data_IF_034925302978
#
_entry.id   IF_034925302978
#
_cell.length_a   1.000
_cell.length_b   1.000
_cell.length_c   1.000
_cell.angle_alpha   90.00
_cell.angle_beta   90.00
_cell.angle_gamma   90.00
#
_symmetry.space_group_name_H-M   'P 1'
#
loop_
_entity.id
_entity.type
_entity.pdbx_description
1 polymer ?
#
# COMPACT_ATOMS: atom_id res chain seq x y z
N UNK A 1 -25.68 9.78 -9.05
CA UNK A 1 -24.72 9.99 -10.24
C UNK A 1 -23.73 11.41 -9.64
N UNK A 2 -22.12 10.85 -9.85
CA UNK A 2 -21.49 11.71 -9.26
C UNK A 2 -21.29 11.62 -7.65
N UNK A 3 -20.95 10.29 -7.19
CA UNK A 3 -20.29 10.28 -5.67
C UNK A 3 -18.74 11.12 -5.67
N UNK A 4 -19.28 11.90 -4.75
CA UNK A 4 -17.83 12.15 -4.67
C UNK A 4 -16.93 11.04 -3.32
N UNK A 5 -15.63 10.44 -4.14
CA UNK A 5 -15.09 9.47 -3.17
C UNK A 5 -14.51 9.80 -2.06
N UNK A 6 -14.65 9.71 -0.99
CA UNK A 6 -13.48 9.76 0.57
C UNK A 6 -12.12 9.00 0.56
N UNK A 7 -11.70 8.64 -0.71
CA UNK A 7 -10.37 7.87 -0.61
C UNK A 7 -9.33 8.60 0.56
N UNK A 8 -8.85 7.93 1.29
CA UNK A 8 -7.53 8.49 2.37
C UNK A 8 -6.40 7.98 2.10
N UNK A 9 -6.37 7.05 0.94
CA UNK A 9 -5.17 6.35 0.76
C UNK A 9 -4.82 6.43 -1.07
N UNK A 10 -3.83 6.97 -1.11
CA UNK A 10 -2.88 7.24 -2.55
C UNK A 10 -1.99 6.30 -2.72
N UNK A 11 -2.00 5.87 -4.24
CA UNK A 11 -0.91 5.12 -4.85
C UNK A 11 -0.29 5.71 -5.75
N UNK A 12 0.89 6.22 -5.69
CA UNK A 12 1.72 7.38 -6.26
C UNK A 12 2.24 6.39 -7.43
N UNK A 13 1.71 6.65 -9.03
CA UNK A 13 2.12 6.18 -10.43
C UNK A 13 3.07 7.07 -11.21
N UNK A 14 4.36 6.73 -11.64
CA UNK A 14 5.25 7.62 -12.02
C UNK A 14 5.66 6.89 -13.52
N UNK A 15 5.13 7.51 -14.67
CA UNK A 15 5.50 6.79 -16.10
C UNK A 15 6.85 6.81 -16.44
N UNK A 16 7.83 8.65 -15.76
CA UNK A 16 9.15 8.12 -15.46
C UNK A 16 10.06 6.56 -15.09
N UNK A 17 9.51 6.55 -14.03
CA UNK A 17 10.03 5.69 -13.18
C UNK A 17 9.68 4.36 -13.64
N UNK A 18 8.55 4.01 -14.73
CA UNK A 18 7.99 2.57 -15.53
C UNK A 18 8.96 3.03 -16.49
N UNK A 19 9.09 3.96 -16.96
CA UNK A 19 10.18 3.91 -18.58
C UNK A 19 11.33 3.73 -17.89
N UNK A 20 12.43 4.57 -16.81
CA UNK A 20 13.04 3.84 -16.41
C UNK A 20 13.84 2.74 -16.09
N UNK A 21 12.84 1.54 -15.42
CA UNK A 21 12.88 0.70 -14.96
C UNK A 21 12.88 -0.24 -15.91
N UNK A 22 11.85 -0.08 -17.48
CA UNK A 22 11.67 -0.97 -18.39
C UNK A 22 12.94 -0.59 -18.88
N UNK A 23 13.84 0.45 -19.07
CA UNK A 23 15.36 0.72 -19.46
C UNK A 23 16.39 0.13 -18.92
N UNK A 24 16.21 0.49 -17.57
CA UNK A 24 17.44 -0.95 -16.47
C UNK A 24 16.72 -1.43 -15.89
N UNK A 25 16.99 -2.80 -16.52
CA UNK A 25 15.84 -3.80 -15.98
C UNK A 25 17.12 -4.54 -14.42
N UNK A 26 18.51 -3.66 -14.11
CA UNK A 26 19.36 -4.20 -13.61
C UNK A 26 19.01 -5.75 -12.94
N UNK A 27 19.49 -6.55 -14.30
CA UNK A 27 19.07 -8.25 -14.05
C UNK A 27 18.08 -8.91 -13.44
N UNK A 28 16.95 -8.07 -13.49
CA UNK A 28 15.59 -7.98 -13.74
C UNK A 28 15.08 -9.20 -14.61
N UNK A 29 15.97 -9.90 -14.90
CA UNK A 29 15.76 -11.22 -16.40
C UNK A 29 14.24 -11.77 -16.49
N UNK A 30 13.63 -11.78 -15.42
CA UNK A 30 12.71 -12.55 -15.34
C UNK A 30 11.36 -12.45 -16.13
N UNK A 31 11.16 -11.25 -17.06
CA UNK A 31 10.04 -10.73 -17.27
C UNK A 31 9.17 -10.08 -16.56
N UNK A 32 9.95 -9.43 -15.22
CA UNK A 32 8.61 -8.55 -14.29
C UNK A 32 8.62 -7.29 -14.91
N UNK A 33 7.53 -6.53 -14.27
CA UNK A 33 8.06 -5.14 -14.95
C UNK A 33 7.31 -4.42 -13.71
N UNK A 34 6.97 -2.98 -13.58
CA UNK A 34 6.63 -2.03 -12.80
C UNK A 34 5.38 -2.88 -11.92
N UNK A 35 4.07 -2.92 -13.06
CA UNK A 35 2.54 -3.47 -12.60
C UNK A 35 2.74 -4.54 -11.50
N UNK A 36 4.21 -5.53 -11.52
CA UNK A 36 3.90 -7.03 -10.83
C UNK A 36 4.53 -6.44 -9.67
N UNK A 37 4.94 -5.16 -9.37
CA UNK A 37 5.11 -4.38 -8.02
C UNK A 37 3.91 -3.71 -7.62
N UNK A 38 3.20 -2.70 -8.38
CA UNK A 38 2.23 -2.06 -8.03
C UNK A 38 0.54 -2.80 -7.98
N UNK A 39 0.36 -3.99 -8.49
CA UNK A 39 -0.73 -4.85 -8.66
C UNK A 39 -1.16 -5.83 -7.43
N UNK A 40 0.13 -6.12 -6.70
CA UNK A 40 -0.24 -7.07 -5.58
C UNK A 40 -0.60 -5.82 -4.15
N UNK A 41 -0.09 -4.77 -4.49
CA UNK A 41 -0.29 -3.71 -3.33
C UNK A 41 -1.72 -2.99 -3.36
N UNK A 42 -1.99 -2.70 -5.08
CA UNK A 42 -3.42 -2.30 -5.11
C UNK A 42 -4.08 -3.52 -4.65
N UNK A 43 -4.11 -4.74 -4.93
CA UNK A 43 -4.99 -6.10 -4.89
C UNK A 43 -5.08 -5.92 -3.16
N UNK A 44 -4.31 -6.35 -2.65
CA UNK A 44 -4.17 -6.19 -1.38
C UNK A 44 -5.02 -5.59 -0.51
N UNK A 45 -4.65 -3.75 -1.10
CA UNK A 45 -6.00 -2.76 -0.59
C UNK A 45 -7.37 -3.23 -0.62
N UNK A 46 -7.16 -3.40 -2.26
CA UNK A 46 -9.58 -3.87 -2.74
C UNK A 46 -9.40 -4.81 -1.67
N UNK A 47 -8.58 -6.14 -1.41
CA UNK A 47 -9.33 -7.08 -0.64
C UNK A 47 -9.78 -6.68 1.04
N UNK A 48 -9.08 -5.49 1.36
CA UNK A 48 -9.39 -5.33 2.69
C UNK A 48 -10.51 -4.08 2.77
N UNK A 49 -11.00 -3.76 1.40
CA UNK A 49 -12.41 -2.59 1.47
C UNK A 49 -11.61 -1.31 1.46
N UNK A 50 -10.38 -0.94 1.28
CA UNK A 50 -9.79 0.26 1.49
C UNK A 50 -10.32 0.97 0.20
N UNK A 51 -10.52 2.45 0.10
CA UNK A 51 -10.53 3.10 -1.30
C UNK A 51 -9.15 3.44 -1.75
N UNK A 52 -8.55 3.43 -2.59
CA UNK A 52 -7.47 3.90 -3.13
C UNK A 52 -7.98 5.02 -4.95
N UNK A 53 -7.04 6.18 -4.47
CA UNK A 53 -7.13 6.60 -5.69
C UNK A 53 -5.26 6.65 -6.14
N UNK A 54 -5.44 6.54 -7.71
CA UNK A 54 -4.11 6.58 -8.42
C UNK A 54 -3.21 8.63 -8.86
N UNK A 55 -2.17 8.56 -8.13
CA UNK A 55 -1.81 10.11 -8.14
C UNK A 55 -0.61 9.87 -8.48
N UNK A 56 -0.21 10.70 -9.90
CA UNK A 56 0.97 11.05 -10.72
C UNK A 56 1.80 11.91 -9.71
N UNK A 57 3.51 12.07 -9.75
CA UNK A 57 4.48 12.65 -9.32
C UNK A 57 3.83 14.48 -9.28
N UNK A 58 3.17 15.45 -10.42
CA UNK A 58 3.02 16.45 -10.73
C UNK A 58 1.40 16.48 -9.88
N UNK A 59 0.66 15.77 -9.43
CA UNK A 59 -1.10 15.88 -8.50
C UNK A 59 -0.54 17.07 -7.76
N UNK A 60 -1.53 17.90 -7.55
CA UNK A 60 -1.62 18.86 -6.55
C UNK A 60 -2.18 18.19 -5.52
N UNK A 61 -1.70 18.43 -4.31
CA UNK A 61 -3.12 18.09 -2.93
C UNK A 61 -2.68 16.62 -2.68
N UNK A 62 -1.52 16.03 -3.14
CA UNK A 62 -1.16 14.56 -2.52
C UNK A 62 -1.37 14.43 -0.98
N UNK A 63 -1.05 16.03 -0.60
CA UNK A 63 -1.14 16.80 1.20
C UNK A 63 -2.35 15.87 1.76
N UNK A 64 -3.62 15.70 0.42
CA UNK A 64 -5.03 15.42 1.63
C UNK A 64 -5.19 14.33 1.98
N UNK A 65 -4.13 13.22 1.60
CA UNK A 65 -3.96 11.92 2.09
C UNK A 65 -3.69 11.29 3.52
N UNK A 66 -3.96 10.60 4.06
CA UNK A 66 -3.20 9.44 5.73
C UNK A 66 -2.31 8.85 4.74
N UNK A 67 -2.35 8.18 3.92
CA UNK A 67 -1.39 6.79 3.37
C UNK A 67 -0.83 7.60 1.58
N UNK A 68 -0.12 6.96 1.46
CA UNK A 68 0.84 7.18 -0.02
C UNK A 68 1.51 5.83 0.38
N UNK A 69 0.84 4.86 -1.07
CA UNK A 69 1.87 3.77 -1.25
C UNK A 69 2.92 4.32 -2.43
N UNK A 70 3.74 4.38 -2.57
CA UNK A 70 5.20 4.88 -3.70
C UNK A 70 5.72 3.27 -4.03
N UNK A 71 5.33 2.68 -4.90
CA UNK A 71 5.81 1.07 -5.99
C UNK A 71 6.99 2.24 -6.45
N UNK A 72 8.57 1.08 -5.98
CA UNK A 72 9.48 1.38 -6.92
C UNK A 72 9.44 2.62 -7.59
N UNK A 73 9.45 3.94 -6.94
CA UNK A 73 9.56 5.35 -7.38
C UNK A 73 11.42 5.51 -7.81
N UNK A 74 11.70 4.57 -8.60
CA UNK A 74 13.12 4.69 -9.51
C UNK A 74 13.95 5.73 -9.83
N UNK A 75 12.98 6.52 -10.72
CA UNK A 75 13.43 8.10 -11.37
C UNK A 75 12.49 8.71 -11.03
N UNK A 76 12.92 9.65 -9.98
CA UNK A 76 12.34 11.26 -9.73
C UNK A 76 13.36 12.34 -9.45
N UNK A 77 12.53 13.38 -9.86
CA UNK A 77 13.76 14.43 -9.17
C UNK A 77 13.72 14.95 -8.15
N UNK A 78 14.37 15.79 -7.36
CA UNK A 78 14.52 15.98 -6.13
C UNK A 78 13.37 16.61 -5.27
N UNK A 79 12.58 17.64 -5.97
CA UNK A 79 11.62 18.30 -5.42
C UNK A 79 10.82 17.01 -4.99
N UNK A 80 10.15 16.14 -5.65
CA UNK A 80 9.10 15.16 -5.49
C UNK A 80 9.65 14.39 -4.41
N UNK A 81 11.13 14.05 -4.44
CA UNK A 81 11.12 13.46 -2.92
C UNK A 81 10.97 13.85 -1.61
N UNK A 82 12.06 15.36 -1.89
CA UNK A 82 11.89 16.32 -0.78
C UNK A 82 10.55 16.83 -0.47
N UNK A 83 9.23 16.88 -1.09
CA UNK A 83 8.01 16.78 -1.05
C UNK A 83 7.13 15.78 -0.52
N UNK A 84 7.58 14.32 -1.00
CA UNK A 84 7.30 13.50 0.16
C UNK A 84 8.07 13.25 1.73
N UNK A 85 9.09 13.48 1.59
CA UNK A 85 9.63 13.70 3.43
C UNK A 85 8.87 14.45 3.73
N UNK A 86 8.55 16.11 3.48
CA UNK A 86 7.85 17.09 3.89
C UNK A 86 6.63 16.33 4.44
N UNK A 87 5.66 15.47 3.46
CA UNK A 87 4.44 14.69 3.82
C UNK A 87 4.39 13.80 5.22
N UNK A 88 5.73 13.68 4.90
CA UNK A 88 5.79 12.46 6.36
C UNK A 88 6.10 13.24 7.07
N UNK A 89 7.02 14.05 7.82
CA UNK A 89 6.95 15.08 8.71
C UNK A 89 5.71 15.74 9.11
N UNK A 90 5.24 16.18 8.23
CA UNK A 90 4.03 16.83 8.73
C UNK A 90 2.87 16.30 9.11
N UNK A 91 2.82 14.42 9.50
CA UNK A 91 1.96 13.76 9.69
C UNK A 91 1.27 12.30 8.70
N UNK A 92 1.70 12.93 7.54
CA UNK A 92 1.49 12.06 6.51
C UNK A 92 2.11 10.05 6.59
N UNK A 93 1.58 9.03 6.00
CA UNK A 93 1.97 8.12 6.25
C UNK A 93 2.48 7.41 4.64
N UNK A 94 3.80 6.87 4.77
CA UNK A 94 4.32 6.57 3.49
C UNK A 94 4.87 5.16 3.64
N UNK A 95 4.28 4.32 2.44
CA UNK A 95 5.06 2.74 2.20
C UNK A 95 5.89 3.03 1.06
N UNK A 96 7.23 3.29 0.61
CA UNK A 96 8.33 2.48 -0.13
C UNK A 96 8.28 1.35 -0.11
N UNK A 97 7.74 1.46 -1.38
CA UNK A 97 9.13 -0.66 -2.07
C UNK A 97 10.42 -0.22 -2.21
N UNK A 98 11.07 -1.05 -2.35
CA UNK A 98 12.78 -0.98 -3.45
C UNK A 98 12.98 -0.42 -4.51
N UNK A 99 14.02 0.01 -4.70
CA UNK A 99 14.01 1.26 -5.38
C UNK A 99 13.64 2.69 -5.67
N UNK A 100 12.87 2.80 -4.72
CA UNK A 100 12.85 4.44 -4.31
C UNK A 100 13.86 5.48 -4.55
N UNK A 101 14.06 6.64 -5.22
CA UNK A 101 14.68 7.42 -5.01
C UNK A 101 16.20 7.14 -5.51
N UNK A 102 16.19 5.86 -5.94
CA UNK A 102 17.63 5.32 -7.23
C UNK A 102 18.39 6.26 -7.99
N UNK A 103 17.38 7.02 -8.97
CA UNK A 103 17.82 8.10 -9.79
C UNK A 103 17.22 9.35 -9.97
N UNK A 104 17.63 10.33 -10.55
CA UNK A 104 17.08 11.48 -10.75
C UNK A 104 15.91 11.27 -11.98
N UNK A 105 15.19 11.85 -12.58
CA UNK A 105 14.46 12.58 -13.44
C UNK A 105 14.98 11.95 -14.89
N UNK A 106 16.04 11.86 -15.07
CA UNK A 106 17.09 11.44 -16.22
C UNK A 106 17.57 10.24 -15.66
N UNK A 107 17.31 9.52 -15.52
CA UNK A 107 17.53 8.19 -15.17
C UNK A 107 19.08 7.65 -14.26
N UNK A 108 19.91 9.01 -14.29
CA UNK A 108 20.64 9.18 -13.45
C UNK A 108 21.04 8.51 -12.40
N UNK A 109 21.48 7.70 -11.88
CA UNK A 109 21.69 7.01 -10.47
C UNK A 109 22.64 8.23 -9.53
N UNK A 110 21.98 8.79 -8.42
CA UNK A 110 22.87 9.00 -7.06
C UNK A 110 23.85 8.01 -7.13
N UNK A 111 25.08 9.02 -6.83
CA UNK A 111 26.38 8.81 -5.92
C UNK A 111 26.15 8.99 -4.88
N UNK A 112 24.79 9.22 -3.75
CA UNK A 112 24.91 9.10 -2.51
C UNK A 112 25.05 7.98 -1.97
N UNK A 113 24.79 7.52 -0.81
CA UNK A 113 24.15 6.05 -0.26
C UNK A 113 22.11 6.33 -0.60
N UNK A 114 22.17 5.14 -1.06
CA UNK A 114 20.72 5.06 -1.47
C UNK A 114 20.17 4.40 0.30
N UNK A 115 18.47 5.03 0.32
CA UNK A 115 17.73 5.67 -1.10
C UNK A 115 17.59 7.02 -1.24
N UNK A 116 19.07 7.70 -0.91
CA UNK A 116 19.19 8.96 -1.17
C UNK A 116 18.39 10.47 -0.55
N UNK A 117 17.93 11.13 -1.05
CA UNK A 117 17.09 12.00 -0.13
C UNK A 117 15.96 11.70 0.64
N UNK A 118 15.91 10.69 0.88
CA UNK A 118 14.42 9.90 1.35
C UNK A 118 15.14 9.07 2.20
N UNK A 119 16.51 8.88 2.93
CA UNK A 119 16.90 8.40 3.70
C UNK A 119 17.07 8.86 5.22
N UNK A 120 16.40 10.07 5.31
CA UNK A 120 16.29 10.44 6.53
C UNK A 120 15.03 10.31 7.03
N UNK A 121 14.07 10.35 6.11
CA UNK A 121 12.76 9.80 6.53
C UNK A 121 12.64 8.27 6.47
N UNK A 122 12.76 7.81 5.78
CA UNK A 122 12.63 6.40 6.19
C UNK A 122 14.04 6.07 7.12
N UNK A 123 14.93 6.48 7.64
CA UNK A 123 15.79 6.19 8.44
C UNK A 123 16.69 4.63 8.44
N UNK A 124 16.95 4.85 7.36
CA UNK A 124 17.99 3.92 6.38
C UNK A 124 18.81 4.12 5.58
N UNK A 125 19.97 3.29 5.42
CA UNK A 125 20.80 3.61 4.43
C UNK A 125 21.11 2.13 3.68
N UNK A 126 21.73 2.14 2.34
CA UNK A 126 22.11 0.50 1.56
C UNK A 126 23.01 1.18 0.49
N UNK A 127 24.28 0.82 0.32
CA UNK A 127 25.23 0.56 -0.69
C UNK A 127 24.78 -0.64 -1.63
N UNK A 128 24.35 -1.33 -1.11
CA UNK A 128 24.22 -2.97 -1.68
C UNK A 128 22.89 -3.25 -2.32
N UNK A 129 22.34 -4.43 -3.05
CA UNK A 129 21.25 -5.00 -3.23
C UNK A 129 21.85 -5.97 -4.24
N UNK A 130 20.82 -7.23 -4.17
CA UNK A 130 21.41 -8.68 -4.56
C UNK A 130 20.01 -9.31 -5.07
N UNK A 131 20.52 -10.20 -5.91
CA UNK A 131 18.96 -11.09 -6.56
C UNK A 131 19.22 -12.41 -5.24
N UNK A 132 17.62 -12.67 -5.05
CA UNK A 132 17.59 -13.59 -3.42
C UNK A 132 17.66 -15.05 -4.31
N UNK A 133 18.10 -15.81 -3.58
CA UNK A 133 18.19 -17.05 -4.14
C UNK A 133 17.73 -18.34 -2.66
N UNK A 134 16.39 -18.82 -2.61
CA UNK A 134 15.62 -19.33 -1.44
C UNK A 134 15.72 -18.75 -0.03
N UNK A 135 15.36 -17.21 -0.33
CA UNK A 135 15.23 -16.52 0.93
C UNK A 135 14.40 -15.96 1.23
N UNK A 136 13.67 -16.13 2.51
CA UNK A 136 12.76 -15.53 3.20
C UNK A 136 13.11 -14.44 4.35
N UNK A 137 11.70 -14.43 4.72
CA UNK A 137 12.32 -13.28 6.41
C UNK A 137 12.27 -13.96 7.42
N UNK A 138 13.00 -14.16 8.51
CA UNK A 138 13.30 -14.46 9.70
C UNK A 138 12.11 -14.53 10.23
N UNK A 139 12.10 -15.62 10.70
CA UNK A 139 10.73 -16.01 11.81
C UNK A 139 9.45 -15.85 11.33
N UNK A 140 8.94 -15.69 9.96
CA UNK A 140 7.72 -15.38 9.75
C UNK A 140 7.01 -14.11 10.50
N UNK A 141 7.57 -12.64 10.31
CA UNK A 141 7.30 -11.86 11.38
C UNK A 141 5.46 -11.62 10.82
N UNK A 142 5.12 -11.55 9.36
CA UNK A 142 3.75 -11.86 9.08
C UNK A 142 3.13 -12.67 9.42
N UNK A 143 3.22 -14.11 9.60
CA UNK A 143 2.88 -15.13 10.05
C UNK A 143 1.94 -15.58 9.02
N UNK A 144 2.48 -15.76 7.13
CA UNK A 144 1.94 -15.92 6.47
C UNK A 144 2.29 -17.54 5.79
N UNK A 145 3.34 -17.96 6.84
CA UNK A 145 3.30 -19.85 6.83
C UNK A 145 5.20 -20.11 5.55
N UNK A 146 5.43 -20.95 5.77
CA UNK A 146 6.50 -20.83 5.11
C UNK A 146 6.67 -20.86 3.68
N UNK A 147 5.67 -21.56 2.82
CA UNK A 147 5.63 -21.74 1.34
C UNK A 147 5.52 -20.00 0.85
N UNK A 148 4.55 -19.15 1.98
CA UNK A 148 3.89 -17.71 1.36
C UNK A 148 5.42 -16.85 1.90
N UNK A 149 6.33 -17.36 3.34
CA UNK A 149 7.50 -16.83 3.73
C UNK A 149 8.78 -16.44 2.36
N UNK A 150 8.68 -15.84 1.07
CA UNK A 150 9.05 -15.53 0.56
C UNK A 150 9.48 -14.44 -0.13
N UNK A 151 10.80 -13.87 -0.09
CA UNK A 151 11.97 -12.93 -1.01
C UNK A 151 11.40 -13.29 -2.62
N UNK A 152 11.14 -12.75 -3.54
CA UNK A 152 11.60 -12.72 -5.37
C UNK A 152 11.98 -12.07 -5.80
N UNK A 153 13.18 -12.07 -6.35
CA UNK A 153 14.07 -11.57 -7.90
C UNK A 153 14.60 -10.38 -7.07
N UNK A 154 14.50 -9.53 -6.06
CA UNK A 154 14.65 -8.49 -5.84
C UNK A 154 14.93 -8.04 -4.61
N UNK A 155 16.31 -7.74 -3.63
CA UNK A 155 16.75 -7.35 -2.78
C UNK A 155 17.81 -6.54 -2.08
N UNK A 156 17.62 -5.20 -1.68
CA UNK A 156 18.09 -4.75 -1.33
C UNK A 156 18.83 -4.48 0.25
N UNK A 157 20.01 -4.61 0.57
CA UNK A 157 20.96 -5.06 1.53
C UNK A 157 21.24 -3.64 2.82
N UNK A 158 19.67 -3.28 3.17
CA UNK A 158 19.42 -2.20 4.59
C UNK A 158 19.86 -1.94 5.54
N UNK A 159 20.64 -0.67 5.83
CA UNK A 159 21.14 -0.70 7.62
C UNK A 159 20.46 0.32 7.66
N UNK A 160 19.53 -0.08 9.47
CA UNK A 160 19.06 1.21 9.59
C UNK A 160 19.83 1.96 10.53
N UNK A 161 19.35 2.98 10.20
CA UNK A 161 19.88 4.58 11.03
C UNK A 161 19.48 4.88 12.37
N UNK A 162 17.65 5.71 11.82
CA UNK A 162 16.86 5.45 13.33
C UNK A 162 15.45 4.88 13.06
N UNK A 163 15.21 3.88 11.99
CA UNK A 163 14.26 3.34 12.21
C UNK A 163 14.38 1.66 12.64
N UNK A 164 13.33 1.57 12.97
CA UNK A 164 12.88 0.36 13.45
C UNK A 164 13.05 -1.13 12.30
N UNK A 165 13.46 -2.89 12.78
CA UNK A 165 12.84 -3.11 12.23
C UNK A 165 11.81 -3.95 11.96
N UNK A 166 10.85 -4.04 10.93
CA UNK A 166 10.08 -4.73 11.07
C UNK A 166 10.43 -6.82 10.74
N UNK A 167 11.46 -6.95 9.79
CA UNK A 167 11.70 -7.64 9.47
C UNK A 167 13.03 -7.71 8.79
N UNK A 168 13.95 -9.17 9.39
CA UNK A 168 15.42 -9.25 8.58
C UNK A 168 15.11 -10.40 7.49
N UNK A 169 16.16 -10.71 6.79
CA UNK A 169 16.44 -11.47 6.06
C UNK A 169 16.74 -12.74 6.10
N UNK A 170 15.93 -14.14 6.00
CA UNK A 170 16.55 -15.30 6.32
C UNK A 170 17.57 -15.74 5.73
N UNK A 171 18.86 -15.73 5.85
CA UNK A 171 19.74 -15.64 5.23
C UNK A 171 21.30 -15.55 5.47
N UNK A 172 22.41 -16.55 5.77
CA UNK A 172 23.48 -17.05 6.28
C UNK A 172 24.51 -15.87 6.01
N UNK A 173 24.49 -15.14 5.37
CA UNK A 173 25.43 -13.99 4.76
C UNK A 173 24.65 -12.91 5.15
N UNK A 174 23.61 -12.66 4.35
CA UNK A 174 22.35 -11.37 4.62
C UNK A 174 21.78 -11.05 5.68
N UNK A 175 21.27 -12.59 6.64
CA UNK A 175 20.70 -12.20 7.95
C UNK A 175 20.89 -11.57 8.58
N UNK A 176 21.78 -10.12 8.37
CA UNK A 176 22.23 -9.02 9.18
C UNK A 176 21.71 -7.36 8.83
N UNK A 177 21.01 -7.63 7.74
CA UNK A 177 20.04 -7.18 6.93
C UNK A 177 18.82 -6.87 6.81
N UNK A 178 18.28 -5.65 7.35
CA UNK A 178 17.13 -5.49 7.21
C UNK A 178 16.32 -5.55 5.79
N UNK A 179 14.75 -6.20 5.76
CA UNK A 179 14.31 -6.28 4.47
C UNK A 179 13.04 -5.51 4.49
N UNK A 180 12.54 -5.33 5.87
CA UNK A 180 11.53 -4.49 6.05
C UNK A 180 11.23 -3.53 7.37
N UNK A 181 11.63 -2.07 7.31
CA UNK A 181 11.36 -1.12 7.95
C UNK A 181 10.50 0.14 8.10
N UNK A 182 10.13 0.68 9.95
CA UNK A 182 9.18 1.47 9.78
C UNK A 182 10.24 2.76 10.63
N UNK A 183 9.75 3.52 10.19
CA UNK A 183 10.67 5.01 11.13
C UNK A 183 9.80 6.37 11.10
N UNK A 184 9.72 6.64 12.70
CA UNK A 184 9.16 7.76 12.86
C UNK A 184 9.86 9.21 12.22
N UNK A 185 9.29 9.98 11.70
CA UNK A 185 9.93 11.20 10.97
C UNK A 185 8.84 12.34 10.83
N UNK A 186 9.08 13.52 12.15
CA UNK A 186 8.44 14.51 12.37
C UNK A 186 7.38 13.61 13.11
N UNK A 187 6.26 14.19 12.71
CA UNK A 187 4.58 13.35 12.89
C UNK A 187 3.73 12.41 12.47
N UNK A 188 5.17 12.12 11.16
CA UNK A 188 4.45 10.46 10.70
C UNK A 188 5.19 9.86 10.39
N UNK A 189 5.09 8.51 9.92
CA UNK A 189 5.79 7.39 9.63
C UNK A 189 6.02 7.18 8.43
N UNK A 190 7.02 6.61 8.16
CA UNK A 190 7.73 6.00 7.26
C UNK A 190 8.00 4.69 6.96
N UNK A 191 7.13 3.74 6.40
CA UNK A 191 8.04 2.09 5.96
C UNK A 191 8.58 2.01 4.49
N UNK A 192 9.60 1.35 4.75
CA UNK A 192 10.20 0.77 3.64
C UNK A 192 10.08 -0.48 2.98
N UNK A 193 9.79 -1.29 2.09
CA UNK A 193 9.74 -2.34 2.41
C UNK A 193 10.98 -2.47 0.78
N UNK A 194 12.22 -3.22 1.46
CA UNK A 194 13.47 -3.42 0.42
C UNK A 194 13.56 -4.57 -0.34
N UNK A 195 12.57 -5.36 -0.82
CA UNK A 195 12.66 -6.45 -1.83
C UNK A 195 11.45 -6.74 -2.47
N UNK A 196 11.22 -7.83 -3.11
CA UNK A 196 10.21 -8.03 -4.07
C UNK A 196 9.67 -8.99 -3.21
N UNK A 197 8.34 -9.04 -2.14
CA UNK A 197 8.31 -9.96 -1.48
C UNK A 197 6.87 -10.77 -2.07
N UNK A 198 6.52 -11.55 -1.29
CA UNK A 198 5.13 -12.55 -1.81
C UNK A 198 4.19 -11.67 -1.59
N UNK A 199 2.73 -12.44 -2.70
CA UNK A 199 1.78 -11.44 -2.25
C UNK A 199 0.98 -11.43 -1.17
N UNK A 200 1.21 -12.46 -0.16
CA UNK A 200 0.77 -13.00 1.04
C UNK A 200 1.38 -11.74 2.10
N UNK A 201 3.37 -11.63 1.79
CA UNK A 201 3.67 -10.67 2.88
C UNK A 201 3.51 -9.40 2.01
N UNK A 202 3.05 -8.66 1.32
CA UNK A 202 2.34 -7.31 0.82
C UNK A 202 0.91 -7.38 1.15
N UNK A 203 0.34 -8.38 1.04
CA UNK A 203 -1.36 -8.29 2.14
C UNK A 203 -1.11 -8.07 3.13
N UNK A 204 0.38 -8.57 4.28
CA UNK A 204 0.08 -8.52 5.61
C UNK A 204 0.47 -7.01 5.77
N UNK A 205 1.49 -6.60 5.05
CA UNK A 205 2.52 -5.47 5.49
C UNK A 205 1.27 -4.40 4.75
N UNK A 206 0.80 -4.77 3.75
CA UNK A 206 -0.55 -3.53 3.65
C UNK A 206 -1.23 -3.18 4.67
N UNK A 207 -1.84 -4.51 5.24
CA UNK A 207 -2.95 -4.52 6.94
C UNK A 207 -1.91 -3.80 7.35
N UNK A 208 -0.48 -4.04 7.98
CA UNK A 208 -0.37 -3.23 9.37
C UNK A 208 0.23 -1.60 8.68
N UNK A 209 0.56 -1.06 7.80
CA UNK A 209 0.28 0.18 7.30
C UNK A 209 -0.77 0.77 7.19
N UNK A 210 -2.13 0.15 6.49
CA UNK A 210 -3.59 0.95 6.84
C UNK A 210 -3.76 0.69 8.60
N UNK A 211 -3.44 0.15 9.40
CA UNK A 211 -4.12 -0.35 10.98
C UNK A 211 -3.08 1.11 11.57
N UNK A 212 -2.05 1.05 11.19
CA UNK A 212 -0.80 2.30 11.71
C UNK A 212 -1.01 3.78 11.55
N UNK A 213 -1.67 3.99 10.00
CA UNK A 213 -2.38 5.45 9.56
C UNK A 213 -3.70 5.63 10.22
N UNK A 214 -4.42 4.91 10.90
CA UNK A 214 -5.15 4.89 11.49
C UNK A 214 -6.70 4.70 10.64
N UNK A 215 -6.66 3.79 9.83
CA UNK A 215 -7.80 3.73 8.84
C UNK A 215 -8.09 2.65 8.83
N UNK A 216 -8.41 1.96 9.70
CA UNK A 216 -8.65 0.79 10.01
C UNK A 216 -9.78 0.86 10.48
N UNK A 217 -11.32 0.61 10.11
CA UNK A 217 -12.10 0.67 10.50
C UNK A 217 -13.06 -0.63 10.21
N UNK A 218 -14.57 -0.77 11.04
CA UNK A 218 -15.38 -2.44 10.64
C UNK A 218 -15.43 -2.68 8.87
N UNK A 219 -15.46 -1.74 8.06
CA UNK A 219 -15.43 -1.84 6.96
C UNK A 219 -14.38 -2.95 6.80
N UNK A 220 -13.33 -2.62 7.15
CA UNK A 220 -12.27 -3.50 6.44
C UNK A 220 -11.98 -5.23 7.28
N UNK A 221 -12.93 -5.18 8.85
CA UNK A 221 -13.07 -6.38 9.02
C UNK A 221 -14.21 -7.36 8.12
N UNK A 222 -14.67 -6.59 7.11
CA UNK A 222 -15.96 -7.43 6.31
C UNK A 222 -14.10 -8.01 5.18
N UNK A 223 -14.58 -9.41 5.17
CA UNK A 223 -13.86 -9.78 4.39
C UNK A 223 -13.81 -9.97 2.87
N UNK A 224 -13.00 -10.09 1.41
CA UNK A 224 -13.26 -10.83 0.86
C UNK A 224 -13.98 -12.04 0.52
N UNK A 225 -15.08 -12.11 -0.36
CA UNK A 225 -15.13 -11.63 -1.70
C UNK A 225 -16.77 -10.42 -1.55
N UNK A 226 -16.56 -10.07 -0.41
CA UNK A 226 -18.05 -8.60 -0.15
C UNK A 226 -16.93 -7.73 -0.57
N UNK A 227 -16.97 -6.45 -1.13
CA UNK A 227 -16.47 -5.22 -1.51
C UNK A 227 -16.88 -4.52 -1.42
N UNK A 228 -16.96 -3.31 -0.34
CA UNK A 228 -17.48 -1.80 0.05
C UNK A 228 -16.83 -1.15 -0.75
N UNK A 229 -17.65 -0.14 -1.32
CA UNK A 229 -17.47 1.49 -1.96
C UNK A 229 -18.21 2.29 -1.43
N UNK A 230 -17.59 3.49 -0.89
CA UNK A 230 -18.33 4.47 -0.60
C UNK A 230 -18.30 5.97 -0.98
N UNK A 231 -19.07 6.69 -0.96
CA UNK A 231 -19.21 8.24 -1.44
C UNK A 231 -20.02 8.98 -0.69
N UNK A 232 -19.89 10.27 -1.19
CA UNK A 232 -21.08 11.34 -0.44
C UNK A 232 -21.53 11.66 -1.91
N UNK A 233 -23.09 11.49 -1.79
CA UNK A 233 -23.56 12.04 -2.91
C UNK A 233 -23.73 13.61 -3.35
N UNK A 234 -24.71 14.36 -3.90
CA UNK A 234 -24.99 15.64 -4.10
C UNK A 234 -25.62 16.07 -3.10
N UNK A 235 -26.35 15.61 -2.30
CA UNK A 235 -27.22 15.96 -1.30
C UNK A 235 -26.08 16.00 0.57
N UNK A 236 -25.14 15.66 0.53
CA UNK A 236 -24.19 15.61 1.12
C UNK A 236 -24.19 14.22 2.35
N UNK A 237 -24.90 12.87 1.51
CA UNK A 237 -25.62 12.32 2.21
C UNK A 237 -24.50 10.50 1.91
N UNK A 238 -23.96 9.87 2.82
CA UNK A 238 -23.15 8.97 2.29
C UNK A 238 -23.50 7.75 2.10
N UNK A 239 -23.11 7.25 1.42
CA UNK A 239 -23.53 6.14 0.32
C UNK A 239 -22.69 4.91 0.23
N UNK A 240 -23.32 3.81 0.43
CA UNK A 240 -22.33 2.56 0.74
C UNK A 240 -23.15 1.59 -0.42
N UNK A 241 -22.33 1.02 -1.34
CA UNK A 241 -22.22 -0.03 -2.07
C UNK A 241 -21.76 -1.60 -1.64
N UNK A 242 -22.43 -2.37 -1.51
CA UNK A 242 -22.07 -3.73 -1.12
C UNK A 242 -22.06 -4.59 -2.06
N UNK A 243 -20.95 -4.86 -2.76
CA UNK A 243 -21.37 -6.56 -3.78
C UNK A 243 -20.67 -7.50 -3.01
N UNK A 244 -21.37 -8.67 -3.33
CA UNK A 244 -20.63 -9.74 -3.44
C UNK A 244 -20.18 -10.56 -4.83
N UNK A 245 -18.73 -10.74 -4.56
CA UNK A 245 -17.73 -11.19 -5.90
C UNK A 245 -18.11 -12.48 -5.63
N UNK A 246 -19.17 -13.66 -5.35
CA UNK A 246 -18.66 -14.82 -4.82
C UNK A 246 -20.27 -15.64 -5.87
N UNK A 247 -20.15 -16.93 -5.83
CA UNK A 247 -21.31 -17.80 -6.40
C UNK A 247 -22.32 -18.21 -5.34
N UNK A 248 -21.73 -17.98 -3.87
CA UNK A 248 -23.15 -18.19 -2.76
C UNK A 248 -23.62 -16.67 -1.92
N UNK A 249 -24.43 -16.69 -1.51
CA UNK A 249 -24.94 -15.78 -0.43
C UNK A 249 -23.75 -15.81 0.65
N UNK A 250 -23.83 -14.68 0.97
CA UNK A 250 -23.00 -13.59 2.01
C UNK A 250 -23.83 -12.95 2.93
N UNK A 251 -23.56 -13.11 4.23
CA UNK A 251 -23.95 -12.19 5.12
C UNK A 251 -22.81 -11.34 6.14
N UNK A 252 -23.08 -9.97 6.16
CA UNK A 252 -22.52 -9.47 7.26
C UNK A 252 -23.41 -8.69 8.01
N UNK A 253 -22.68 -7.87 9.12
CA UNK A 253 -23.07 -7.17 9.79
C UNK A 253 -22.95 -5.56 9.76
N UNK A 254 -24.20 -4.66 9.42
CA UNK A 254 -23.81 -3.31 8.98
C UNK A 254 -23.55 -2.35 10.14
N UNK A 255 -22.27 -1.33 9.97
CA UNK A 255 -22.11 -0.75 11.39
C UNK A 255 -21.78 0.76 10.83
N UNK A 256 -22.80 1.13 10.45
CA UNK A 256 -22.63 2.55 10.44
C UNK A 256 -23.87 3.26 10.78
N UNK A 257 -24.21 4.49 10.56
CA UNK A 257 -25.40 5.32 11.38
C UNK A 257 -26.95 4.14 10.49
N UNK A 258 -27.91 5.08 11.30
CA UNK A 258 -29.09 4.90 10.31
C UNK A 258 -29.22 4.92 8.68
N UNK A 259 -29.84 3.97 8.37
CA UNK A 259 -29.84 3.97 6.44
C UNK A 259 -30.99 3.69 5.89
N UNK A 260 -31.12 3.58 4.74
CA UNK A 260 -32.01 2.80 3.66
C UNK A 260 -31.13 2.31 3.28
N UNK A 261 -31.83 1.61 2.65
CA UNK A 261 -31.46 0.99 1.41
C UNK A 261 -32.58 0.95 0.55
N UNK A 262 -31.75 1.37 -0.41
CA UNK A 262 -31.84 2.22 -1.47
C UNK A 262 -32.95 1.70 -2.79
N UNK A 263 -32.88 0.25 -3.31
CA UNK A 263 -33.90 -0.40 -3.80
C UNK A 263 -34.76 -1.42 -3.58
N UNK A 264 -34.83 -1.00 -2.13
CA UNK A 264 -36.13 -2.19 -1.39
C UNK A 264 -36.77 -0.81 -1.01
N UNK A 265 -36.17 -0.27 -0.51
CA UNK A 265 -36.56 1.48 0.88
C UNK A 265 -36.41 0.99 2.25
N UNK A 266 -36.01 -0.72 2.56
CA UNK A 266 -36.04 -0.88 3.89
C UNK A 266 -35.27 -0.07 4.91
N UNK A 267 -35.51 0.22 6.06
CA UNK A 267 -34.73 0.69 7.37
C UNK A 267 -33.72 -0.19 7.69
N UNK A 268 -32.45 0.56 7.62
CA UNK A 268 -30.99 -0.74 7.97
C UNK A 268 -30.93 0.28 9.42
N UNK A 269 -30.27 -0.51 10.35
CA UNK A 269 -29.93 0.20 11.48
C UNK A 269 -28.21 -0.69 11.93
N UNK A 270 -27.41 0.07 13.09
CA UNK A 270 -25.92 -0.51 13.27
C UNK A 270 -26.47 -1.93 13.90
N UNK A 271 -25.42 -3.00 13.34
CA UNK A 271 -25.71 -4.22 13.57
C UNK A 271 -26.76 -5.16 13.10
N UNK A 272 -27.31 -4.86 12.24
CA UNK A 272 -28.42 -5.39 11.21
C UNK A 272 -27.59 -6.05 10.57
N UNK A 273 -27.66 -7.55 10.34
CA UNK A 273 -27.26 -8.84 9.55
C UNK A 273 -27.50 -8.14 8.19
N UNK A 274 -27.18 -7.98 7.09
CA UNK A 274 -27.48 -7.24 5.74
C UNK A 274 -26.69 -9.06 4.89
N UNK A 275 -27.76 -9.55 3.91
CA UNK A 275 -27.78 -10.61 3.24
C UNK A 275 -27.34 -10.22 1.89
N UNK A 276 -26.58 -10.80 1.20
CA UNK A 276 -26.17 -10.46 -0.40
C UNK A 276 -26.31 -11.34 -1.11
N UNK A 277 -27.19 -11.68 -1.80
CA UNK A 277 -27.47 -13.10 -2.77
C UNK A 277 -26.14 -13.35 -3.49
N UNK A 278 -26.04 -14.55 -4.23
CA UNK A 278 -24.68 -14.57 -5.22
C UNK A 278 -24.51 -13.81 -6.32
N UNK A 279 -23.48 -13.01 -6.61
CA UNK A 279 -23.10 -11.98 -7.25
C UNK A 279 -23.98 -10.21 -7.39
N UNK A 280 -24.65 -10.97 -5.87
CA UNK A 280 -26.13 -9.60 -5.51
C UNK A 280 -25.23 -8.54 -5.49
N UNK A 281 -25.94 -7.34 -5.09
CA UNK A 281 -25.21 -5.79 -4.46
C UNK A 281 -26.65 -5.27 -3.70
N UNK A 282 -25.96 -4.53 -2.85
CA UNK A 282 -27.05 -3.59 -1.82
C UNK A 282 -26.49 -2.26 -2.13
N UNK A 283 -27.48 -1.05 -1.85
CA UNK A 283 -26.86 0.27 -2.17
C UNK A 283 -27.30 1.34 -0.65
N UNK A 284 -26.77 1.49 0.55
CA UNK A 284 -27.36 1.92 1.30
C UNK A 284 -27.05 3.49 1.43
N UNK A 285 -28.02 4.12 2.04
CA UNK A 285 -27.65 5.52 2.11
C UNK A 285 -28.39 5.86 3.74
N UNK A 286 -26.99 6.75 4.21
CA UNK A 286 -27.25 7.08 5.60
C UNK A 286 -28.32 8.54 5.40
N UNK A 287 -28.86 8.22 6.67
CA UNK A 287 -29.63 9.45 7.09
C UNK A 287 -29.29 10.47 7.97
#
# INVERSE_FOLDING_TARGET
VNLKKKNEVAILFSNEALTGFNAFSFGWGSGENYNDILRPLYDALYRINVGVDFVDPTSAGIEKYKLIIVPALYAAPDSLLKRLNLFVKNGGYILYTFKCGFSNENVKVRTVKQPGIISEACGIEYSQFTLPVNVSLKDDPFKVGKVNNTVKTWMELITPTTAKVLAYYDHPVWGKYAAITQNNYGKGIATYMACMASDSINARLIENVVRTAGLWTTDQEIKFPIIIKSGINQQGKIIHYYFNYSSKPLSFSYHHNKAIELLTGNAVSNNNVLELSAWGFQIIEEQ
#
